data_IF_947328535171
#
_entry.id   IF_947328535171
#
_cell.length_a   1.000
_cell.length_b   1.000
_cell.length_c   1.000
_cell.angle_alpha   90.00
_cell.angle_beta   90.00
_cell.angle_gamma   90.00
#
_symmetry.space_group_name_H-M   'P 1'
#
loop_
_entity.id
_entity.type
_entity.pdbx_description
1 polymer ?
#
# COMPACT_ATOMS: atom_id res chain seq x y z
N UNK A 1 -19.33 -10.18 -4.17
CA UNK A 1 -19.63 -10.20 -2.79
C UNK A 1 -19.08 -9.25 -2.12
N UNK A 2 -19.74 -8.16 -1.15
CA UNK A 2 -18.46 -7.34 0.21
C UNK A 2 -17.95 -8.16 0.81
N UNK A 3 -16.73 -8.18 0.90
CA UNK A 3 -15.86 -8.90 1.83
C UNK A 3 -15.75 -7.98 3.36
N UNK A 4 -16.26 -8.95 4.07
CA UNK A 4 -16.11 -8.54 5.50
C UNK A 4 -14.47 -8.78 6.68
N UNK A 5 -13.80 -8.03 7.22
CA UNK A 5 -13.11 -8.61 7.93
C UNK A 5 -12.79 -10.28 8.37
N UNK A 6 -13.75 -10.79 8.32
CA UNK A 6 -13.88 -11.81 8.67
C UNK A 6 -13.40 -12.84 7.54
N UNK A 7 -13.96 -12.98 6.48
CA UNK A 7 -13.26 -13.44 5.40
C UNK A 7 -11.86 -13.63 5.07
N UNK A 8 -11.36 -12.88 6.12
CA UNK A 8 -9.55 -12.54 5.65
C UNK A 8 -9.26 -13.89 5.95
N UNK A 9 -8.00 -14.89 5.13
CA UNK A 9 -7.78 -15.85 6.06
C UNK A 9 -6.98 -15.47 7.39
N UNK A 10 -6.87 -16.38 8.31
CA UNK A 10 -6.30 -16.38 9.83
C UNK A 10 -4.98 -15.97 9.70
N UNK A 11 -4.25 -16.93 9.19
CA UNK A 11 -2.55 -16.60 8.49
C UNK A 11 -2.60 -15.86 7.91
N UNK A 12 -3.18 -14.67 7.40
CA UNK A 12 -2.90 -13.79 6.65
C UNK A 12 -1.55 -13.09 6.41
N UNK A 13 -1.22 -12.65 7.90
CA UNK A 13 0.26 -12.33 8.60
C UNK A 13 1.37 -13.47 7.84
N UNK A 14 1.10 -14.62 8.45
CA UNK A 14 2.21 -15.43 7.92
C UNK A 14 2.61 -15.77 6.51
N UNK A 15 1.38 -15.79 5.97
CA UNK A 15 1.26 -15.69 4.27
C UNK A 15 2.07 -13.87 3.74
N UNK A 16 1.89 -12.91 4.45
CA UNK A 16 2.31 -12.21 3.66
C UNK A 16 3.85 -12.44 4.08
N UNK A 17 4.23 -12.46 5.94
CA UNK A 17 5.60 -12.82 5.88
C UNK A 17 6.63 -13.72 4.97
N UNK A 18 5.56 -15.23 4.96
CA UNK A 18 6.22 -16.15 4.25
C UNK A 18 6.71 -15.64 2.46
N UNK A 19 5.52 -14.84 2.02
CA UNK A 19 6.19 -14.23 0.55
C UNK A 19 6.91 -13.39 0.19
N UNK A 20 7.61 -12.03 1.63
CA UNK A 20 8.28 -11.35 1.51
C UNK A 20 9.97 -12.06 1.92
N UNK A 21 9.42 -12.99 2.31
CA UNK A 21 11.10 -13.61 2.55
C UNK A 21 12.03 -12.44 3.81
N UNK A 22 10.77 -12.28 4.74
CA UNK A 22 12.05 -11.36 5.29
C UNK A 22 11.17 -11.42 6.90
N UNK A 23 11.76 -11.11 8.17
CA UNK A 23 11.15 -10.77 9.30
C UNK A 23 10.99 -9.39 9.72
N UNK A 24 9.96 -8.67 9.31
CA UNK A 24 10.14 -7.26 9.80
C UNK A 24 9.76 -7.15 11.40
N UNK A 25 10.32 -6.33 11.88
CA UNK A 25 10.75 -5.78 13.21
C UNK A 25 9.43 -5.26 13.52
N UNK A 26 8.53 -5.14 12.90
CA UNK A 26 6.90 -4.82 13.03
C UNK A 26 5.97 -4.92 12.18
N UNK A 27 4.75 -5.69 12.21
CA UNK A 27 3.86 -5.68 11.17
C UNK A 27 1.91 -4.85 12.17
N UNK A 28 1.75 -4.15 11.68
CA UNK A 28 0.12 -3.88 12.13
C UNK A 28 -0.54 -3.44 10.84
N UNK A 29 -2.28 -3.83 10.77
CA UNK A 29 -2.78 -3.84 9.69
C UNK A 29 -3.95 -3.32 10.29
N UNK A 30 -4.82 -2.43 9.39
CA UNK A 30 -6.26 -1.98 9.33
C UNK A 30 -7.19 -1.84 8.61
N UNK A 31 -8.76 -2.58 8.58
CA UNK A 31 -9.59 -2.28 7.77
C UNK A 31 -10.14 -1.31 8.27
N UNK A 32 -10.55 -0.75 6.86
CA UNK A 32 -11.26 0.31 7.40
C UNK A 32 -12.72 0.22 7.39
N UNK A 33 -13.57 0.83 7.85
CA UNK A 33 -15.35 -0.29 8.57
C UNK A 33 -16.21 0.79 7.08
N UNK A 34 -16.49 -0.16 6.64
CA UNK A 34 -17.78 -0.11 5.54
C UNK A 34 -16.49 0.34 4.40
N UNK A 35 -15.08 -0.09 4.44
CA UNK A 35 -14.83 -0.49 2.81
C UNK A 35 -14.01 -1.88 2.99
N UNK A 36 -13.81 -2.07 1.73
CA UNK A 36 -12.82 -3.39 0.99
C UNK A 36 -11.24 -3.11 1.25
N UNK A 37 -10.48 -2.04 2.32
CA UNK A 37 -9.45 -2.06 2.12
C UNK A 37 -8.88 -2.58 3.05
N UNK A 38 -7.84 -2.88 2.78
CA UNK A 38 -6.47 -3.52 4.03
C UNK A 38 -5.39 -2.94 4.23
N UNK A 39 -4.94 -1.85 4.99
CA UNK A 39 -3.25 -1.35 5.26
C UNK A 39 -2.68 -2.34 6.32
N UNK A 40 -1.52 -2.81 5.14
CA UNK A 40 -0.56 -3.30 6.64
C UNK A 40 1.10 -2.64 6.02
N UNK A 41 0.62 -2.08 7.63
CA UNK A 41 2.20 -1.48 7.74
C UNK A 41 3.31 -2.53 8.10
N UNK A 42 4.55 -2.32 7.28
CA UNK A 42 5.76 -3.34 7.82
C UNK A 42 6.51 -3.15 7.75
N UNK A 43 7.07 -2.95 9.18
CA UNK A 43 8.68 -2.03 9.66
C UNK A 43 9.80 -3.32 9.54
N UNK A 44 10.65 -2.30 8.04
CA UNK A 44 11.81 -3.63 7.82
C UNK A 44 13.07 -2.27 8.62
N UNK A 45 14.43 -3.27 9.05
CA UNK A 45 15.16 -2.45 9.65
C UNK A 45 16.20 -1.50 8.75
N UNK A 46 16.11 -1.94 7.05
CA UNK A 46 16.95 -1.01 6.67
C UNK A 46 16.11 -0.82 4.91
N UNK A 47 16.06 0.11 4.26
CA UNK A 47 16.11 0.67 2.81
C UNK A 47 16.18 -0.48 1.85
N UNK A 48 17.33 -1.31 2.01
CA UNK A 48 17.61 -2.83 1.27
C UNK A 48 16.95 -4.04 1.70
N UNK A 49 16.51 -4.21 3.09
CA UNK A 49 15.84 -4.94 3.39
C UNK A 49 14.29 -4.75 2.72
N UNK A 50 13.49 -3.35 3.14
CA UNK A 50 12.24 -2.96 2.68
C UNK A 50 11.64 -3.39 0.97
N UNK A 51 13.17 -2.72 0.01
CA UNK A 51 12.67 -3.27 -1.17
C UNK A 51 13.28 -4.87 -1.65
N UNK A 52 13.90 -5.54 -0.76
CA UNK A 52 14.12 -6.73 -1.16
C UNK A 52 12.76 -7.50 -1.02
N UNK A 53 11.99 -7.50 -0.23
CA UNK A 53 10.96 -7.66 0.47
C UNK A 53 9.74 -7.44 -0.55
N UNK A 54 9.41 -6.52 -0.70
CA UNK A 54 8.61 -5.72 -1.57
C UNK A 54 9.05 -6.71 -3.17
N UNK A 55 10.21 -7.01 -3.53
CA UNK A 55 10.33 -7.76 -4.53
C UNK A 55 10.06 -9.05 -4.56
N UNK A 56 10.36 -9.35 -3.08
CA UNK A 56 10.02 -11.10 -3.12
C UNK A 56 8.43 -11.46 -2.86
N UNK A 57 7.94 -10.53 -2.39
CA UNK A 57 6.23 -10.45 -2.05
C UNK A 57 5.67 -10.67 -3.46
N UNK A 58 6.08 -9.55 -4.60
CA UNK A 58 5.32 -9.66 -5.90
C UNK A 58 5.94 -10.97 -6.86
N UNK A 59 7.16 -11.37 -6.72
CA UNK A 59 7.26 -12.87 -7.22
C UNK A 59 6.88 -13.71 -6.73
N UNK A 60 6.30 -13.86 -5.31
CA UNK A 60 5.85 -15.37 -5.07
C UNK A 60 4.08 -14.89 -4.88
N UNK A 61 3.18 -13.77 -4.80
CA UNK A 61 2.58 -13.51 -5.42
C UNK A 61 1.95 -14.06 -6.87
N UNK A 62 2.87 -13.95 -7.57
CA UNK A 62 2.90 -14.28 -8.95
C UNK A 62 3.11 -15.41 -9.46
N UNK A 63 3.92 -16.77 -7.87
CA UNK A 63 4.45 -17.77 -8.34
C UNK A 63 2.98 -18.55 -7.83
N UNK A 64 2.87 -18.55 -6.85
CA UNK A 64 1.38 -18.39 -6.41
C UNK A 64 -0.04 -18.58 -6.78
N UNK A 65 0.44 -17.58 -7.64
CA UNK A 65 -0.77 -17.33 -8.86
C UNK A 65 -0.90 -17.89 -10.37
N UNK A 66 0.42 -18.73 -10.24
CA UNK A 66 0.56 -19.41 -11.55
C UNK A 66 -0.34 -20.56 -12.07
N UNK A 67 -0.83 -21.27 -12.65
CA UNK A 67 -1.57 -22.21 -12.88
C UNK A 67 -0.49 -23.88 -12.90
N UNK A 68 -1.50 -24.60 -11.74
CA UNK A 68 -0.74 -25.40 -11.16
C UNK A 68 -0.69 -25.42 -9.63
N UNK A 69 -0.77 -24.43 -9.35
CA UNK A 69 -0.76 -24.20 -7.94
C UNK A 69 0.13 -25.84 -6.77
N UNK A 70 1.15 -25.55 -7.09
CA UNK A 70 1.74 -26.75 -6.39
C UNK A 70 2.89 -26.63 -5.94
N UNK A 71 3.45 -24.77 -5.50
CA UNK A 71 4.55 -24.37 -5.48
C UNK A 71 4.48 -23.10 -4.47
N UNK A 72 3.90 -22.43 -3.67
CA UNK A 72 3.41 -21.23 -3.01
C UNK A 72 2.85 -21.71 -1.71
N UNK A 73 3.13 -20.84 -0.20
CA UNK A 73 2.60 -20.83 0.74
C UNK A 73 1.37 -20.18 0.81
N UNK A 74 0.90 -19.63 -0.50
CA UNK A 74 -0.23 -18.68 -0.73
C UNK A 74 -1.79 -19.83 -0.32
N UNK A 75 -2.74 -19.14 0.56
CA UNK A 75 -4.07 -20.24 0.72
C UNK A 75 -4.73 -20.07 -0.58
N UNK A 76 -6.08 -20.69 -0.81
CA UNK A 76 -6.89 -20.46 -2.39
C UNK A 76 -7.44 -19.43 -2.50
N UNK A 77 -7.12 -18.31 -0.77
CA UNK A 77 -7.56 -17.04 -0.92
C UNK A 77 -7.55 -16.21 -1.65
N UNK A 78 -5.81 -16.07 -1.70
CA UNK A 78 -5.49 -15.32 -3.29
C UNK A 78 -6.05 -15.66 -4.49
N UNK A 79 -6.70 -16.51 -4.51
CA UNK A 79 -7.34 -16.76 -6.27
C UNK A 79 -8.65 -16.66 -6.38
N UNK A 80 -9.50 -16.32 -5.00
CA UNK A 80 -10.60 -16.63 -5.38
C UNK A 80 -11.36 -15.08 -5.03
N UNK A 81 -10.43 -14.17 -4.74
CA UNK A 81 -10.26 -12.37 -4.66
C UNK A 81 -10.12 -11.38 -5.74
N UNK A 82 -10.70 -10.87 -6.49
CA UNK A 82 -10.32 -9.80 -6.97
C UNK A 82 -9.63 -8.74 -6.15
N UNK A 83 -8.44 -8.61 -6.13
CA UNK A 83 -7.70 -7.33 -5.74
C UNK A 83 -6.48 -6.67 -6.09
N UNK A 84 -6.19 -4.82 -5.82
CA UNK A 84 -5.49 -4.34 -5.89
C UNK A 84 -4.45 -4.21 -4.57
N UNK A 85 -2.81 -4.42 -5.42
CA UNK A 85 -1.99 -4.43 -3.93
C UNK A 85 -0.87 -3.54 -4.11
N UNK A 86 -1.14 -1.80 -3.35
CA UNK A 86 -0.43 -1.38 -3.55
C UNK A 86 1.04 -1.48 -2.86
N UNK A 87 2.07 -0.53 -3.47
CA UNK A 87 3.46 -1.31 -2.60
C UNK A 87 4.30 0.18 -3.22
N UNK A 88 4.91 0.19 -2.12
CA UNK A 88 6.42 1.34 -2.24
C UNK A 88 6.94 1.20 -4.04
N UNK A 89 6.35 1.48 -5.00
CA UNK A 89 7.00 1.97 -6.29
C UNK A 89 6.53 0.39 -7.29
N UNK A 90 5.44 -0.27 -6.61
CA UNK A 90 5.12 -1.26 -7.11
C UNK A 90 3.61 -1.40 -7.41
N UNK A 91 2.68 -1.29 -8.40
CA UNK A 91 1.49 -1.90 -8.13
C UNK A 91 1.08 -3.53 -8.85
N UNK A 92 0.10 -4.15 -7.91
CA UNK A 92 -0.06 -5.45 -8.15
C UNK A 92 -2.09 -5.94 -8.63
N UNK A 93 -2.32 -6.00 -9.90
CA UNK A 93 -3.63 -6.16 -9.89
C UNK A 93 -3.76 -7.62 -10.52
N UNK A 94 -4.67 -8.56 -8.97
CA UNK A 94 -5.35 -9.79 -9.19
C UNK A 94 -6.18 -10.10 -9.95
N UNK A 95 -6.76 -10.59 -10.67
CA UNK A 95 -8.24 -10.44 -11.53
C UNK A 95 -8.33 -12.15 -11.57
N UNK A 96 -9.13 -13.05 -11.17
CA UNK A 96 -9.78 -14.05 -11.56
C UNK A 96 -8.92 -15.24 -11.04
N UNK A 97 -8.10 -15.11 -10.03
CA UNK A 97 -6.74 -15.67 -9.56
C UNK A 97 -5.58 -15.95 -9.65
N UNK A 98 -5.55 -14.52 -11.12
CA UNK A 98 -4.02 -14.76 -11.67
C UNK A 98 -3.42 -13.04 -11.59
N UNK A 99 -2.69 -12.64 -11.74
CA UNK A 99 -1.83 -11.59 -11.47
C UNK A 99 -1.80 -10.77 -13.35
N UNK A 100 -3.16 -10.13 -13.24
CA UNK A 100 -3.44 -9.05 -14.45
C UNK A 100 -2.70 -8.52 -14.86
N UNK A 101 -2.00 -7.38 -13.77
CA UNK A 101 -0.92 -6.24 -14.37
C UNK A 101 -0.23 -6.37 -12.97
N UNK A 102 1.14 -6.41 -13.01
CA UNK A 102 2.53 -5.78 -12.72
C UNK A 102 3.17 -4.86 -12.83
N UNK A 103 3.08 -3.69 -11.63
CA UNK A 103 4.30 -2.70 -12.90
C UNK A 103 5.14 -2.65 -11.39
N UNK A 104 6.60 -2.90 -11.86
CA UNK A 104 7.64 -2.64 -10.84
C UNK A 104 8.21 -1.29 -10.62
N UNK A 105 7.80 -0.10 -11.32
CA UNK A 105 7.92 1.02 -11.99
C UNK A 105 7.03 2.05 -11.86
N UNK A 106 5.84 1.73 -11.41
CA UNK A 106 5.13 2.75 -11.15
C UNK A 106 5.80 4.01 -10.24
N UNK A 107 5.60 4.87 -10.99
CA UNK A 107 5.70 6.27 -9.99
C UNK A 107 5.16 6.26 -8.84
N UNK A 108 6.46 5.85 -7.45
CA UNK A 108 5.86 5.77 -6.44
C UNK A 108 5.06 7.49 -5.86
N UNK A 109 4.18 7.43 -5.61
CA UNK A 109 3.43 8.70 -4.63
C UNK A 109 3.95 8.16 -3.68
N UNK A 110 4.69 9.67 -3.57
CA UNK A 110 5.78 9.55 -2.30
C UNK A 110 5.74 10.88 -1.15
N UNK A 111 5.39 10.84 -0.20
CA UNK A 111 6.05 11.62 0.44
C UNK A 111 6.52 12.00 0.55
N UNK A 112 7.81 13.40 0.28
CA UNK A 112 9.18 13.60 0.48
C UNK A 112 9.82 14.25 1.43
N UNK A 113 8.38 14.76 1.99
CA UNK A 113 8.16 15.66 3.56
C UNK A 113 6.97 16.48 4.22
N UNK A 114 6.55 16.22 5.19
CA UNK A 114 5.54 16.87 6.24
C UNK A 114 5.66 17.67 6.73
N UNK A 115 5.69 18.90 6.54
CA UNK A 115 6.15 20.15 7.82
C UNK A 115 4.49 20.99 8.01
N UNK A 116 4.04 21.20 9.20
CA UNK A 116 4.40 20.70 10.36
C UNK A 116 4.51 19.13 10.90
N UNK A 117 5.23 18.17 11.44
CA UNK A 117 4.89 17.18 11.67
C UNK A 117 3.44 17.10 12.45
N UNK A 118 2.48 16.55 11.65
CA UNK A 118 1.25 16.72 11.75
C UNK A 118 0.76 16.38 13.31
N UNK A 119 0.09 17.34 13.91
CA UNK A 119 -0.45 17.62 14.71
C UNK A 119 -1.73 18.17 14.69
N UNK A 120 -2.94 17.63 15.78
CA UNK A 120 -4.49 17.22 15.02
C UNK A 120 -5.32 18.94 14.72
N UNK A 121 -4.66 20.11 14.92
CA UNK A 121 -5.10 21.06 14.40
C UNK A 121 -4.71 21.93 13.84
N UNK A 122 -3.24 21.78 12.93
CA UNK A 122 -2.46 22.48 12.03
C UNK A 122 -2.60 22.41 10.79
N UNK A 123 -2.71 22.93 9.69
CA UNK A 123 -2.42 23.00 8.10
C UNK A 123 -0.85 21.72 8.44
N UNK A 124 -0.88 21.44 7.36
CA UNK A 124 0.06 20.44 6.77
C UNK A 124 0.56 20.73 5.78
N UNK A 125 1.83 21.16 5.11
CA UNK A 125 2.44 21.15 3.76
C UNK A 125 3.25 19.57 3.42
N UNK A 126 2.66 18.78 2.17
CA UNK A 126 3.26 17.68 1.98
C UNK A 126 3.79 18.19 0.67
N UNK A 127 5.25 17.74 0.53
CA UNK A 127 5.85 17.77 -0.43
C UNK A 127 5.09 16.14 -1.15
N UNK A 128 5.35 15.99 -2.38
CA UNK A 128 4.86 14.76 -3.08
C UNK A 128 5.73 15.03 -3.82
N UNK A 129 6.39 13.52 -4.53
CA UNK A 129 6.81 13.03 -5.60
C UNK A 129 5.94 11.95 -6.63
N UNK A 130 6.00 12.00 -7.84
CA UNK A 130 5.51 10.65 -8.26
C UNK A 130 4.45 10.82 -8.61
N UNK A 131 3.33 12.34 -8.61
CA UNK A 131 2.25 12.76 -9.32
C UNK A 131 2.45 13.49 -10.86
N UNK A 132 1.80 12.78 -11.62
CA UNK A 132 0.92 12.76 -12.81
C UNK A 132 0.43 14.42 -13.77
N UNK A 133 -0.32 14.36 -12.27
CA UNK A 133 -1.42 15.80 -12.38
C UNK A 133 -1.91 15.77 -10.92
N UNK A 134 -2.36 16.72 -10.21
CA UNK A 134 -3.24 17.37 -8.99
C UNK A 134 -4.56 16.77 -9.31
N UNK A 135 -5.01 16.38 -10.55
CA UNK A 135 -6.81 16.28 -10.26
C UNK A 135 -6.61 14.92 -9.96
N UNK A 136 -7.72 14.78 -8.67
CA UNK A 136 -8.44 13.63 -8.06
C UNK A 136 -7.36 12.69 -7.04
N UNK A 137 -6.81 14.06 -6.46
CA UNK A 137 -5.60 13.94 -5.50
C UNK A 137 -6.29 13.78 -4.05
N UNK A 138 -6.26 13.10 -3.40
CA UNK A 138 -6.91 12.96 -1.67
C UNK A 138 -5.52 13.13 -0.86
N UNK A 139 -5.67 13.84 0.02
CA UNK A 139 -4.76 14.02 1.52
C UNK A 139 -5.13 12.81 2.57
N UNK A 140 -5.29 11.82 3.41
CA UNK A 140 -5.51 11.38 4.03
C UNK A 140 -4.29 11.36 5.15
N UNK A 141 -4.77 11.59 6.75
CA UNK A 141 -4.01 11.49 7.81
C UNK A 141 -4.91 10.77 8.93
N UNK A 142 -4.28 9.91 9.69
CA UNK A 142 -4.03 8.80 10.06
C UNK A 142 -4.27 9.44 11.70
N UNK A 143 -5.54 9.36 12.60
CA UNK A 143 -5.53 9.88 13.95
C UNK A 143 -6.06 8.86 14.56
N UNK A 144 -5.55 8.49 15.81
CA UNK A 144 -6.05 6.97 16.93
C UNK A 144 -6.42 5.68 15.77
N UNK A 145 -5.81 5.57 14.68
CA UNK A 145 -5.82 4.39 14.10
C UNK A 145 -7.41 4.71 13.23
N UNK A 146 -7.92 5.99 13.17
CA UNK A 146 -8.64 6.37 12.04
C UNK A 146 -8.17 6.91 10.63
N UNK A 147 -8.66 7.09 9.66
CA UNK A 147 -8.08 7.73 8.21
C UNK A 147 -9.16 8.87 8.29
N UNK A 148 -8.56 10.18 7.93
CA UNK A 148 -9.43 11.35 7.97
C UNK A 148 -9.32 12.08 6.62
N UNK A 149 -9.84 12.27 6.05
CA UNK A 149 -9.60 13.23 4.45
C UNK A 149 -9.16 14.74 5.14
N UNK A 150 -8.80 14.71 4.39
CA UNK A 150 -8.06 16.21 4.40
C UNK A 150 -8.60 17.33 4.16
N UNK A 151 -8.58 18.67 4.06
CA UNK A 151 -9.18 19.55 2.85
C UNK A 151 -8.03 20.17 2.12
N UNK A 152 -7.88 20.06 0.93
CA UNK A 152 -6.66 20.91 0.07
C UNK A 152 -6.70 22.02 -0.24
N UNK A 153 -6.21 22.81 0.79
CA UNK A 153 -5.69 24.46 0.44
C UNK A 153 -5.88 24.84 -0.65
N UNK A 154 -4.46 23.93 -0.72
CA UNK A 154 -3.49 24.75 -2.46
C UNK A 154 -2.48 23.48 -2.96
N UNK A 155 -2.52 23.23 -3.76
CA UNK A 155 -1.55 22.32 -4.75
C UNK A 155 -0.52 23.47 -5.87
N UNK A 156 0.70 23.36 -5.49
CA UNK A 156 1.77 24.12 -6.74
C UNK A 156 3.17 22.67 -6.85
N UNK A 157 3.84 23.46 -7.95
CA UNK A 157 4.92 22.47 -8.12
C UNK A 157 5.76 23.62 -7.38
N UNK A 158 6.72 22.59 -6.43
CA UNK A 158 7.87 22.85 -5.76
C UNK A 158 8.87 23.19 -6.87
N UNK A 159 9.29 21.85 -7.25
CA UNK A 159 10.02 22.14 -8.54
C UNK A 159 9.43 20.72 -9.36
N UNK A 160 10.79 20.46 -10.34
CA UNK A 160 10.22 19.87 -11.19
C UNK A 160 9.70 18.06 -10.35
N UNK A 161 8.37 17.71 -10.39
CA UNK A 161 8.15 16.17 -10.39
C UNK A 161 8.04 16.04 -9.26
N UNK A 162 7.35 17.59 -8.50
CA UNK A 162 7.73 17.35 -6.78
C UNK A 162 6.03 18.41 -6.97
N UNK A 163 5.67 18.18 -6.52
CA UNK A 163 4.11 18.37 -6.32
C UNK A 163 3.78 19.11 -4.29
N UNK A 164 4.04 20.28 -4.17
CA UNK A 164 3.51 20.69 -2.76
C UNK A 164 2.09 21.17 -3.15
N UNK A 165 1.81 20.25 -1.64
CA UNK A 165 0.20 20.60 -1.23
C UNK A 165 0.09 20.72 0.11
N UNK A 166 -1.09 21.71 0.55
CA UNK A 166 -1.25 22.54 1.42
C UNK A 166 -2.93 21.45 1.86
N UNK A 167 -2.73 21.01 3.06
CA UNK A 167 -4.00 20.25 3.73
C UNK A 167 -4.32 20.62 4.96
N UNK A 168 -5.64 20.62 5.24
CA UNK A 168 -6.11 20.88 6.98
C UNK A 168 -7.04 20.02 7.21
#
# INVERSE_FOLDING_TARGET
MNMTPAGLPTNLRDQLTGMMEAAPQDMTSEIRPGCVLLTVDVRMSTAGESLAAQKALLRNLRAALADGGCGGPASAWWRLHDMDLQLPGASAQVRDGRVACLSETAPSLRIESAQPAAWWSSSVALEVSGLSSSEGLAVLCRVNGSSHELEILDTKEARPGVLQVRAR
#
